data_IF_082137102987
#
_entry.id   IF_082137102987
#
_cell.length_a   1.000
_cell.length_b   1.000
_cell.length_c   1.000
_cell.angle_alpha   90.00
_cell.angle_beta   90.00
_cell.angle_gamma   90.00
#
_symmetry.space_group_name_H-M   'P 1'
#
loop_
_entity.id
_entity.type
_entity.pdbx_description
1 polymer ?
#
# COMPACT_ATOMS: atom_id res chain seq x y z
N UNK A 1 22.56 6.71 7.03
CA UNK A 1 21.09 6.36 6.99
C UNK A 1 20.56 5.71 7.92
N UNK A 2 19.83 6.27 8.82
CA UNK A 2 18.89 5.91 9.99
C UNK A 2 17.66 5.21 8.63
N UNK A 3 17.49 3.07 8.31
CA UNK A 3 16.45 3.31 8.03
C UNK A 3 15.14 3.04 8.69
N UNK A 4 14.61 3.20 8.46
CA UNK A 4 12.77 3.78 8.78
C UNK A 4 12.70 2.20 8.60
N UNK A 5 12.13 1.49 10.17
CA UNK A 5 11.29 0.41 10.01
C UNK A 5 10.52 0.48 9.36
N UNK A 6 10.69 -1.26 8.53
CA UNK A 6 10.03 -1.29 7.16
C UNK A 6 8.12 -1.14 7.44
N UNK A 7 7.13 -0.41 6.98
CA UNK A 7 6.01 -0.85 7.16
C UNK A 7 5.50 -1.78 6.59
N UNK A 8 4.35 -2.73 6.74
CA UNK A 8 4.03 -3.84 6.12
C UNK A 8 2.73 -3.04 5.92
N UNK A 9 1.99 -3.45 4.99
CA UNK A 9 0.62 -3.54 4.52
C UNK A 9 0.44 -5.03 4.33
N UNK A 10 -1.35 -4.91 4.35
CA UNK A 10 -1.76 -6.29 4.35
C UNK A 10 -3.64 -6.12 3.90
N UNK A 11 -3.81 -6.40 2.71
CA UNK A 11 -5.20 -6.36 2.14
C UNK A 11 -5.23 -8.04 2.10
N UNK A 12 -6.79 -8.26 3.24
CA UNK A 12 -7.08 -9.73 3.16
C UNK A 12 -8.65 -9.33 2.40
N UNK A 13 -9.39 -10.26 2.03
CA UNK A 13 -10.62 -10.54 1.39
C UNK A 13 -11.19 -11.98 1.61
N UNK A 14 -12.40 -11.58 1.89
CA UNK A 14 -13.33 -12.70 2.73
C UNK A 14 -14.66 -12.97 2.09
N UNK A 15 -15.16 -13.57 0.70
CA UNK A 15 -16.09 -13.23 0.06
C UNK A 15 -16.16 -11.71 -0.36
N UNK A 16 -17.03 -10.44 -0.30
CA UNK A 16 -17.12 -9.36 -0.74
C UNK A 16 -16.79 -8.25 0.70
N UNK A 17 -16.33 -8.75 1.39
CA UNK A 17 -15.35 -8.26 2.59
C UNK A 17 -13.86 -8.17 2.27
N UNK A 18 -13.18 -6.37 1.81
CA UNK A 18 -12.36 -6.38 2.31
C UNK A 18 -11.96 -5.85 3.81
N UNK A 19 -10.86 -6.27 4.00
CA UNK A 19 -10.05 -5.48 5.35
C UNK A 19 -8.55 -5.00 5.29
N UNK A 20 -8.40 -4.07 5.44
CA UNK A 20 -7.12 -3.61 5.40
C UNK A 20 -6.16 -3.13 6.60
N UNK A 21 -4.92 -3.71 6.78
CA UNK A 21 -4.13 -3.61 7.79
C UNK A 21 -3.05 -2.89 7.79
N UNK A 22 -2.40 -2.49 8.61
CA UNK A 22 -0.88 -2.09 8.92
C UNK A 22 0.00 -2.98 9.53
N UNK A 23 1.30 -2.63 10.03
CA UNK A 23 2.03 -3.20 10.78
C UNK A 23 3.44 -2.79 11.16
N UNK A 24 3.95 -2.22 12.17
CA UNK A 24 5.34 -1.95 12.04
C UNK A 24 6.64 -3.18 12.12
N UNK A 25 5.93 -3.97 12.88
CA UNK A 25 6.92 -5.00 13.22
C UNK A 25 6.66 -6.40 12.20
N UNK A 26 5.49 -6.60 11.67
CA UNK A 26 5.26 -7.88 10.85
C UNK A 26 4.30 -8.81 11.90
N UNK A 27 4.10 -8.65 13.14
CA UNK A 27 3.38 -9.65 14.05
C UNK A 27 2.57 -8.51 14.35
N UNK A 28 2.41 -7.37 14.84
CA UNK A 28 1.28 -7.11 15.68
C UNK A 28 0.52 -5.92 14.45
N UNK A 29 -0.66 -6.90 14.18
CA UNK A 29 -1.67 -5.39 13.18
C UNK A 29 -2.21 -5.13 13.12
N UNK A 30 -3.22 -3.62 13.37
CA UNK A 30 -3.80 -2.76 13.65
C UNK A 30 -4.78 -2.61 12.02
N UNK A 31 -6.09 -2.37 11.95
CA UNK A 31 -6.89 -2.16 11.15
C UNK A 31 -6.70 -0.72 10.27
N UNK A 32 -6.55 -0.22 9.14
CA UNK A 32 -6.94 0.39 8.87
C UNK A 32 -8.31 1.01 7.79
N UNK A 33 -9.14 -0.27 7.80
CA UNK A 33 -10.20 -0.03 7.42
C UNK A 33 -10.90 -1.37 6.83
N UNK A 34 -12.22 -1.39 6.44
CA UNK A 34 -13.18 -2.52 5.45
C UNK A 34 -14.46 -1.90 4.82
N UNK A 35 -13.96 -2.25 4.24
CA UNK A 35 -15.17 -1.84 2.73
C UNK A 35 -15.75 -3.56 1.96
N UNK A 36 -17.13 -3.57 1.86
CA UNK A 36 -17.86 -4.21 0.91
C UNK A 36 -17.43 -3.93 -0.45
N UNK A 37 -17.12 -4.94 -1.47
CA UNK A 37 -17.24 -4.37 -2.59
C UNK A 37 -18.11 -5.62 -3.42
N UNK A 38 -19.27 -5.27 -3.88
CA UNK A 38 -19.59 -6.32 -4.94
C UNK A 38 -18.97 -6.71 -6.38
N UNK A 39 -18.23 -8.26 -6.08
CA UNK A 39 -17.11 -8.55 -7.22
C UNK A 39 -18.25 -9.02 -8.25
N UNK A 40 -18.20 -8.70 -9.80
CA UNK A 40 -19.04 -9.11 -10.45
C UNK A 40 -17.56 -9.65 -11.54
N UNK A 41 -16.71 -9.32 -11.83
CA UNK A 41 -15.42 -9.80 -12.51
C UNK A 41 -14.10 -10.19 -11.71
N UNK A 42 -13.11 -10.15 -12.47
CA UNK A 42 -11.78 -10.27 -12.13
C UNK A 42 -10.90 -9.35 -11.74
N UNK A 43 -10.48 -9.47 -10.39
CA UNK A 43 -10.03 -8.83 -9.27
C UNK A 43 -7.84 -8.51 -9.83
N UNK A 44 -7.68 -7.10 -9.63
CA UNK A 44 -6.54 -7.01 -10.18
C UNK A 44 -5.91 -6.10 -8.95
N UNK A 45 -4.46 -7.01 -8.36
CA UNK A 45 -4.21 -6.47 -7.08
C UNK A 45 -2.66 -5.81 -7.64
N UNK A 46 -2.36 -4.63 -6.74
CA UNK A 46 -0.95 -4.48 -7.31
C UNK A 46 -1.06 -3.00 -6.05
N UNK A 47 0.52 -2.80 -6.25
CA UNK A 47 1.19 -1.55 -5.15
C UNK A 47 0.97 -0.38 -6.05
N UNK A 48 0.27 0.63 -5.23
CA UNK A 48 0.29 1.86 -5.70
C UNK A 48 0.98 3.12 -4.69
N UNK A 49 1.44 4.16 -5.25
CA UNK A 49 2.17 5.07 -4.55
C UNK A 49 1.75 6.32 -5.27
N UNK A 50 1.50 7.13 -4.80
CA UNK A 50 1.43 8.18 -5.56
C UNK A 50 2.07 9.60 -4.56
N UNK A 51 2.50 10.53 -5.36
CA UNK A 51 2.61 11.85 -4.53
C UNK A 51 2.77 12.92 -5.51
N UNK A 52 2.01 13.84 -4.45
CA UNK A 52 1.62 15.23 -4.93
C UNK A 52 2.69 15.87 -5.40
N UNK A 53 3.07 16.54 -6.17
CA UNK A 53 4.24 17.18 -6.59
C UNK A 53 3.46 18.36 -7.77
N UNK A 54 3.31 19.19 -8.08
CA UNK A 54 2.85 20.44 -8.59
C UNK A 54 4.24 20.47 -10.13
N UNK A 55 3.91 19.96 -11.06
CA UNK A 55 5.07 19.56 -11.93
C UNK A 55 5.06 21.11 -12.85
N UNK A 56 4.30 21.82 -12.58
CA UNK A 56 4.68 23.44 -13.49
C UNK A 56 5.47 24.05 -12.72
N UNK A 57 5.56 23.74 -11.37
CA UNK A 57 6.63 24.50 -10.43
C UNK A 57 7.78 23.72 -10.44
N UNK A 58 7.78 22.63 -10.24
CA UNK A 58 8.82 21.56 -10.92
C UNK A 58 8.70 20.71 -11.50
N UNK A 59 9.33 21.81 -12.44
CA UNK A 59 9.96 20.56 -14.30
C UNK A 59 10.97 19.00 -13.96
N UNK A 60 11.46 18.57 -13.03
CA UNK A 60 12.70 17.87 -13.19
C UNK A 60 12.14 17.38 -11.54
N UNK A 61 13.70 16.14 -11.17
CA UNK A 61 13.56 15.94 -9.32
C UNK A 61 13.37 16.66 -8.35
N UNK A 62 12.41 16.92 -7.89
CA UNK A 62 11.58 17.50 -6.76
C UNK A 62 12.86 17.39 -5.34
N UNK A 63 13.73 17.90 -4.90
CA UNK A 63 14.78 17.93 -4.20
C UNK A 63 14.68 17.21 -2.78
N UNK A 64 13.24 17.81 -2.30
CA UNK A 64 12.64 17.06 -1.24
C UNK A 64 12.25 15.65 -1.29
N UNK A 65 11.68 15.41 -2.36
CA UNK A 65 10.84 14.42 -2.69
C UNK A 65 11.25 13.08 -2.71
N UNK A 66 10.51 12.40 -1.77
CA UNK A 66 10.54 10.85 -1.39
C UNK A 66 10.02 9.86 -2.15
N UNK A 67 11.26 9.14 -2.26
CA UNK A 67 10.81 7.63 -3.08
C UNK A 67 10.21 6.43 -2.06
N UNK A 68 8.91 5.88 -2.51
CA UNK A 68 8.66 4.81 -1.96
C UNK A 68 9.47 4.04 -2.21
N UNK A 69 10.17 2.98 -1.58
CA UNK A 69 10.60 1.58 -1.90
C UNK A 69 9.87 0.63 -1.42
N UNK A 70 9.49 -0.21 -2.02
CA UNK A 70 8.73 -1.35 -2.03
C UNK A 70 9.35 -2.68 -2.00
N UNK A 71 10.21 -3.70 -0.84
CA UNK A 71 11.43 -4.12 -0.90
C UNK A 71 10.13 -5.99 -1.26
N UNK A 72 8.63 -6.05 -1.42
CA UNK A 72 8.36 -6.81 -1.06
C UNK A 72 6.83 -6.92 -1.90
N UNK A 73 6.39 -7.92 -2.33
CA UNK A 73 5.05 -8.04 -2.58
C UNK A 73 4.61 -9.53 -2.75
N UNK A 74 3.79 -10.21 -1.92
CA UNK A 74 2.88 -11.27 -1.33
C UNK A 74 1.93 -11.50 -1.83
N UNK A 75 1.14 -12.64 -2.58
CA UNK A 75 -0.18 -12.62 -2.99
C UNK A 75 -0.39 -14.06 -2.29
N UNK A 76 -1.19 -14.38 -1.52
CA UNK A 76 -1.55 -15.83 -0.83
C UNK A 76 -2.83 -15.58 -1.64
N UNK A 77 -3.02 -17.12 -1.72
CA UNK A 77 -4.49 -17.27 -2.96
C UNK A 77 -4.34 -18.76 -2.06
N UNK A 78 -5.77 -19.04 -1.52
CA UNK A 78 -6.39 -20.14 -0.97
C UNK A 78 -6.12 -21.08 -2.12
#
# INVERSE_FOLDING_TARGET
MVGGEAVHLQLERTGEQFSAYCSVDGENWLTCGKLALPLVDRLQIGIHAIGMIDRTIYCGAFKEGTATLFRGFKLWTR
#
